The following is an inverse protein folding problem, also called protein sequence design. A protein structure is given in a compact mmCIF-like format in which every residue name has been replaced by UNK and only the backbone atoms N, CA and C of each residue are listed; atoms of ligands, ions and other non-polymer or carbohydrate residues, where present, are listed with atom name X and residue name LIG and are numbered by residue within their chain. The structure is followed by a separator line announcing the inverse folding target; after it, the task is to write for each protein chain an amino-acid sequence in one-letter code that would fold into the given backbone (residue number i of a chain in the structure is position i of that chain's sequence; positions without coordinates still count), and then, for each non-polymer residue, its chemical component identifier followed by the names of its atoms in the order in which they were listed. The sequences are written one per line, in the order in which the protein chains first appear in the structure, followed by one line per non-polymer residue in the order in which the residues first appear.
data_IF_280945122952
#
_entry.id   IF_280945122952
#
_cell.length_a   1.000
_cell.length_b   1.000
_cell.length_c   1.000
_cell.angle_alpha   90.00
_cell.angle_beta   90.00
_cell.angle_gamma   90.00
#
_symmetry.space_group_name_H-M   'P 1'
#
loop_
_entity.id
_entity.type
_entity.pdbx_description
1 polymer ?
#
# COMPACT_ATOMS: atom_id res chain seq x y z
N UNK A 1 -10.79 4.24 37.67
CA UNK A 1 -9.94 4.83 37.54
C UNK A 1 -9.48 5.13 36.13
N UNK A 2 -9.55 6.24 35.71
CA UNK A 2 -8.83 6.67 34.12
C UNK A 2 -7.55 5.94 33.74
N UNK A 3 -7.35 5.59 32.74
CA UNK A 3 -6.66 4.77 32.14
C UNK A 3 -5.38 6.06 31.42
N UNK A 4 -3.96 6.10 32.22
CA UNK A 4 -3.33 7.07 31.65
C UNK A 4 -3.09 7.14 30.21
N UNK A 5 -3.27 8.54 29.94
CA UNK A 5 -3.11 8.98 28.36
C UNK A 5 -1.20 8.44 28.27
N UNK A 6 -1.03 7.25 27.69
CA UNK A 6 0.45 7.11 26.70
C UNK A 6 0.44 7.23 25.47
N UNK A 7 1.98 7.52 25.15
CA UNK A 7 1.97 6.72 23.64
C UNK A 7 3.74 6.53 23.68
N UNK A 8 3.99 4.92 23.02
CA UNK A 8 5.14 4.36 22.75
C UNK A 8 5.61 4.98 21.92
N UNK A 9 5.80 5.68 20.87
CA UNK A 9 6.02 6.45 19.54
C UNK A 9 7.53 7.16 19.78
N UNK A 10 7.24 8.07 20.02
CA UNK A 10 8.44 9.30 20.58
C UNK A 10 7.92 10.39 21.65
N UNK A 11 8.75 11.23 21.97
CA UNK A 11 9.15 12.38 22.55
C UNK A 11 10.30 13.19 22.28
N UNK A 12 9.79 14.29 23.08
CA UNK A 12 11.03 15.68 22.83
C UNK A 12 11.40 15.93 24.11
N UNK A 13 12.59 16.79 23.63
CA UNK A 13 12.85 17.85 25.24
C UNK A 13 13.75 18.86 24.36
N UNK A 14 14.17 20.08 24.96
CA UNK A 14 14.57 20.86 24.85
C UNK A 14 15.65 20.52 23.54
N UNK A 15 16.35 19.66 24.06
CA UNK A 15 18.04 19.00 23.31
C UNK A 15 17.73 17.82 22.67
N UNK A 16 16.73 16.91 22.76
CA UNK A 16 16.54 15.74 22.82
C UNK A 16 15.83 15.49 21.57
N UNK A 17 15.55 14.59 20.87
CA UNK A 17 14.16 13.92 19.92
C UNK A 17 14.70 12.38 20.01
N UNK A 18 13.30 11.84 20.60
CA UNK A 18 13.54 9.81 20.86
C UNK A 18 12.26 9.61 20.09
N UNK A 19 12.55 8.50 19.02
CA UNK A 19 11.70 7.92 18.34
C UNK A 19 11.59 6.14 18.09
N UNK A 20 10.74 5.56 18.93
CA UNK A 20 11.04 4.20 19.08
C UNK A 20 11.99 3.87 20.28
N UNK A 21 12.61 4.54 21.18
CA UNK A 21 13.52 4.21 21.82
C UNK A 21 15.09 4.63 21.25
N UNK A 22 15.14 5.37 20.08
CA UNK A 22 16.23 5.87 19.17
C UNK A 22 16.29 7.15 18.98
N UNK A 23 17.87 7.31 19.44
CA UNK A 23 18.25 9.28 19.40
C UNK A 23 18.14 9.89 17.99
N UNK A 24 16.90 10.28 17.28
CA UNK A 24 17.11 11.06 16.31
C UNK A 24 17.83 10.88 15.51
N UNK A 25 18.71 12.63 15.99
CA UNK A 25 19.64 12.60 15.48
C UNK A 25 21.13 11.80 15.20
N UNK A 26 21.40 10.99 16.06
CA UNK A 26 22.47 9.77 16.25
C UNK A 26 22.21 8.31 15.62
N UNK A 27 21.16 8.28 15.65
CA UNK A 27 20.73 6.76 15.48
C UNK A 27 19.78 6.58 14.31
N UNK A 28 19.19 7.43 13.45
CA UNK A 28 17.84 7.67 12.67
C UNK A 28 18.32 8.44 11.52
N UNK A 29 19.00 9.66 11.52
CA UNK A 29 19.32 10.55 10.55
C UNK A 29 20.82 9.65 9.81
N UNK A 30 20.65 10.07 8.96
CA UNK A 30 22.00 9.52 7.80
C UNK A 30 21.81 7.67 8.17
N UNK A 31 21.06 7.16 8.50
CA UNK A 31 21.04 5.67 9.00
C UNK A 31 20.02 4.85 8.47
N UNK A 32 19.22 5.91 8.57
CA UNK A 32 17.80 4.86 8.01
C UNK A 32 17.25 5.37 6.88
N UNK A 33 16.66 4.81 5.82
CA UNK A 33 15.56 5.93 4.53
C UNK A 33 14.40 5.36 5.44
N UNK A 34 13.35 6.37 4.11
CA UNK A 34 12.12 6.24 4.50
C UNK A 34 11.29 4.68 4.49
N UNK A 35 11.67 3.84 4.21
CA UNK A 35 11.20 2.64 4.37
C UNK A 35 11.51 1.73 5.31
N UNK A 36 12.69 1.95 5.81
CA UNK A 36 13.36 1.57 7.12
C UNK A 36 12.48 2.29 8.17
N UNK A 37 12.38 3.84 8.22
CA UNK A 37 11.58 4.53 8.92
C UNK A 37 10.32 4.02 9.37
N UNK A 38 9.80 3.77 8.45
CA UNK A 38 8.27 3.55 8.84
C UNK A 38 7.97 1.67 8.92
N UNK A 39 9.27 0.99 8.57
CA UNK A 39 9.47 -0.46 9.76
C UNK A 39 9.27 -0.24 10.93
N UNK A 40 10.58 0.50 11.17
CA UNK A 40 10.60 0.92 12.56
C UNK A 40 9.46 1.72 13.31
N UNK A 41 8.35 2.21 12.97
CA UNK A 41 7.17 2.83 13.72
C UNK A 41 6.24 1.44 13.79
N UNK A 42 5.99 0.39 12.48
CA UNK A 42 5.39 -0.30 12.48
C UNK A 42 5.43 -1.40 13.59
N UNK A 43 7.20 -1.92 13.34
CA UNK A 43 7.22 -2.99 14.36
C UNK A 43 8.04 -2.59 15.79
N UNK A 44 8.62 -1.58 16.10
CA UNK A 44 9.23 -1.06 17.14
C UNK A 44 10.81 -1.29 17.02
N UNK A 45 11.21 -2.09 16.00
CA UNK A 45 12.93 -2.28 15.85
C UNK A 45 13.09 -1.82 14.42
N UNK A 46 14.19 -1.67 14.16
CA UNK A 46 15.47 -1.37 13.05
C UNK A 46 15.05 -2.74 12.34
N UNK A 47 14.51 -2.73 10.59
CA UNK A 47 14.76 -3.90 9.81
C UNK A 47 16.56 -4.55 9.65
N UNK A 48 16.63 -5.96 9.86
CA UNK A 48 18.33 -5.99 8.96
C UNK A 48 17.80 -5.80 7.63
N UNK A 49 19.48 -5.83 7.04
CA UNK A 49 19.36 -5.35 5.38
C UNK A 49 18.31 -6.41 4.25
N UNK A 50 18.09 -7.80 4.68
CA UNK A 50 17.37 -8.41 4.19
C UNK A 50 15.42 -8.01 4.18
N UNK A 51 15.24 -7.74 5.52
CA UNK A 51 14.11 -7.39 5.74
C UNK A 51 14.00 -5.74 5.15
N UNK A 52 14.59 -4.58 5.15
CA UNK A 52 14.57 -3.64 4.51
C UNK A 52 15.00 -4.04 3.07
N UNK A 53 14.97 -4.77 2.38
CA UNK A 53 15.57 -4.66 1.17
C UNK A 53 13.78 -5.32 0.49
N UNK A 54 13.40 -6.09 1.34
CA UNK A 54 12.22 -6.99 0.98
C UNK A 54 10.94 -6.05 0.94
N UNK A 55 11.02 -5.27 2.28
CA UNK A 55 9.75 -3.95 2.42
C UNK A 55 10.15 -2.75 2.04
N UNK A 56 11.03 -1.95 1.52
CA UNK A 56 11.14 -1.44 0.37
C UNK A 56 10.90 -1.77 -0.89
N UNK A 57 11.11 -3.22 -1.18
CA UNK A 57 10.36 -3.14 -2.46
C UNK A 57 8.98 -3.61 -2.64
N UNK A 58 8.30 -3.73 -1.34
CA UNK A 58 6.62 -3.94 -1.07
C UNK A 58 6.53 -2.19 -1.39
N UNK A 59 7.17 -1.08 -0.58
CA UNK A 59 6.41 0.08 -0.32
C UNK A 59 6.91 0.63 -1.91
N UNK A 60 8.10 0.41 -2.55
CA UNK A 60 8.13 1.44 -3.81
C UNK A 60 6.87 0.83 -5.01
N UNK A 61 6.86 -0.52 -4.85
CA UNK A 61 5.43 -1.17 -5.61
C UNK A 61 4.27 0.00 -5.34
N UNK A 62 3.83 0.07 -4.64
CA UNK A 62 2.77 1.10 -4.30
C UNK A 62 2.57 2.41 -4.74
N UNK A 63 4.19 3.19 -4.33
CA UNK A 63 4.09 4.29 -4.39
C UNK A 63 3.74 4.61 -6.14
N UNK A 64 2.94 4.25 -6.87
CA UNK A 64 3.01 4.71 -8.64
C UNK A 64 1.77 3.66 -9.55
N UNK A 65 1.27 3.88 -10.03
CA UNK A 65 0.48 2.98 -10.88
C UNK A 65 -0.26 4.01 -11.63
N UNK A 66 0.04 5.17 -12.71
CA UNK A 66 -0.45 5.79 -13.26
C UNK A 66 -1.77 6.63 -12.62
N UNK A 67 -2.68 6.96 -13.71
CA UNK A 67 -3.98 8.03 -13.11
C UNK A 67 -4.83 6.63 -12.99
N UNK A 68 -4.78 6.97 -11.63
CA UNK A 68 -5.82 6.04 -10.46
C UNK A 68 -7.23 6.96 -10.39
N UNK A 69 -8.09 6.62 -10.04
CA UNK A 69 -9.04 7.03 -9.17
C UNK A 69 -8.49 8.06 -8.02
N UNK A 70 -7.80 7.63 -7.24
CA UNK A 70 -6.67 8.31 -6.25
C UNK A 70 -6.13 9.64 -6.90
N UNK A 71 -5.50 9.07 -7.90
CA UNK A 71 -4.70 10.43 -8.71
C UNK A 71 -5.49 11.29 -9.01
N UNK A 72 -6.68 11.25 -9.79
CA UNK A 72 -7.92 12.13 -10.26
C UNK A 72 -8.20 12.79 -8.87
N UNK A 73 -8.78 11.71 -8.09
CA UNK A 73 -8.98 12.79 -7.32
C UNK A 73 -8.12 14.16 -6.18
N UNK A 74 -6.97 13.68 -6.23
CA UNK A 74 -6.02 14.54 -5.82
C UNK A 74 -5.76 16.09 -7.12
N UNK A 75 -5.69 15.44 -8.25
CA UNK A 75 -5.75 16.46 -9.43
C UNK A 75 -6.90 17.16 -9.34
N UNK A 76 -7.84 16.79 -9.32
CA UNK A 76 -9.40 17.64 -9.60
C UNK A 76 -8.98 18.53 -7.63
N UNK A 77 -9.02 18.13 -6.74
CA UNK A 77 -9.01 18.61 -5.53
C UNK A 77 -7.90 19.82 -5.97
N UNK A 78 -7.07 19.98 -6.13
CA UNK A 78 -5.79 20.54 -6.66
C UNK A 78 -6.23 21.71 -7.00
N UNK A 79 -6.70 21.25 -8.33
CA UNK A 79 -7.33 22.06 -9.93
C UNK A 79 -8.53 23.69 -8.73
N UNK A 80 -9.32 23.16 -7.90
CA UNK A 80 -10.27 23.67 -6.64
C UNK A 80 -9.60 24.61 -5.96
N UNK A 81 -8.37 24.39 -5.30
CA UNK A 81 -7.99 24.53 -3.80
C UNK A 81 -5.84 24.24 -4.58
N UNK A 82 -4.89 25.05 -5.38
CA UNK A 82 -3.92 25.14 -5.56
C UNK A 82 -2.73 25.48 -3.82
N UNK A 83 -3.14 26.06 -2.95
CA UNK A 83 -2.57 26.68 -2.30
C UNK A 83 -2.37 25.81 -1.25
N UNK A 84 -3.33 24.54 -1.04
CA UNK A 84 -3.74 23.28 -0.27
C UNK A 84 -3.13 22.42 -0.29
N UNK A 85 -2.27 21.73 -1.16
CA UNK A 85 -1.12 21.05 -1.27
C UNK A 85 -1.80 19.53 -0.06
N UNK A 86 -1.47 19.97 0.90
CA UNK A 86 -1.78 18.37 1.90
C UNK A 86 -3.82 18.50 1.54
N UNK A 87 -4.42 19.01 1.44
CA UNK A 87 -6.13 18.96 1.27
C UNK A 87 -5.77 17.90 -0.02
N UNK A 88 -5.12 18.29 -1.08
CA UNK A 88 -5.03 17.62 -2.41
C UNK A 88 -4.74 16.04 -2.22
N UNK A 89 -3.26 15.87 -1.88
CA UNK A 89 -2.81 15.00 -1.29
C UNK A 89 -4.16 13.84 -0.62
N UNK A 90 -4.69 14.27 0.98
CA UNK A 90 -5.61 13.98 1.61
C UNK A 90 -7.22 13.21 0.90
N UNK A 91 -7.53 13.93 -0.63
CA UNK A 91 -8.55 13.82 -0.99
C UNK A 91 -8.15 12.14 -2.40
N UNK A 92 -7.19 12.40 -2.47
CA UNK A 92 -6.59 11.31 -3.14
C UNK A 92 -6.28 10.01 -2.31
N UNK A 93 -5.79 10.07 -1.39
CA UNK A 93 -6.07 9.10 0.11
C UNK A 93 -7.63 8.62 0.81
N UNK A 94 -8.03 9.38 0.92
CA UNK A 94 -9.20 9.01 0.86
C UNK A 94 -10.04 7.85 0.20
N UNK A 95 -9.81 8.12 -1.39
CA UNK A 95 -10.09 7.08 -2.77
C UNK A 95 -9.44 5.70 -2.20
N UNK A 96 -8.47 5.35 -1.27
CA UNK A 96 -7.95 4.36 -1.20
C UNK A 96 -8.88 3.16 -0.23
N UNK A 97 -9.64 2.80 -0.91
CA UNK A 97 -10.61 1.95 0.55
C UNK A 97 -9.95 0.87 0.12
N UNK A 98 -10.94 0.12 0.49
CA UNK A 98 -11.20 -1.78 0.12
C UNK A 98 -10.91 -2.07 -1.15
N UNK A 99 -11.22 -1.32 -1.87
CA UNK A 99 -11.62 -1.84 -3.43
C UNK A 99 -9.98 -2.06 -4.05
N UNK A 100 -9.27 -1.30 -3.33
CA UNK A 100 -7.76 -0.52 -3.85
C UNK A 100 -6.74 -1.29 -2.84
N UNK A 101 -6.53 -0.55 -1.89
CA UNK A 101 -5.33 -0.60 -1.02
C UNK A 101 -5.94 -2.10 -0.02
N UNK A 102 -7.20 -1.80 0.35
CA UNK A 102 -7.83 -2.16 1.16
C UNK A 102 -7.54 -4.05 0.64
N UNK A 103 -7.52 -4.28 -0.72
CA UNK A 103 -7.28 -5.69 -0.83
C UNK A 103 -5.80 -6.26 -0.36
N UNK A 104 -4.93 -5.89 0.07
CA UNK A 104 -3.70 -5.74 0.40
C UNK A 104 -4.00 -6.55 2.18
N UNK A 105 -4.32 -5.68 2.89
CA UNK A 105 -4.86 -6.16 4.24
C UNK A 105 -5.77 -7.08 4.26
N UNK A 106 -7.00 -7.37 3.24
CA UNK A 106 -7.49 -8.48 3.14
C UNK A 106 -6.75 -9.77 3.13
N UNK A 107 -5.96 -9.58 1.80
CA UNK A 107 -5.10 -11.18 1.72
C UNK A 107 -4.02 -11.34 2.79
N UNK A 108 -3.78 -10.47 3.46
CA UNK A 108 -3.01 -10.79 4.88
C UNK A 108 -3.47 -10.96 5.84
N UNK A 109 -4.89 -10.64 6.34
CA UNK A 109 -5.98 -11.20 6.89
C UNK A 109 -6.40 -12.66 7.11
N UNK A 110 -7.18 -13.05 6.09
CA UNK A 110 -6.96 -14.31 5.44
C UNK A 110 -5.82 -15.52 5.14
N UNK A 111 -4.87 -14.70 4.55
CA UNK A 111 -3.57 -15.87 5.04
C UNK A 111 -3.34 -16.17 6.60
N UNK A 112 -3.25 -15.02 7.02
CA UNK A 112 -2.92 -15.27 8.75
C UNK A 112 -4.18 -16.15 9.34
N UNK A 113 -5.12 -16.09 8.75
CA UNK A 113 -6.51 -16.41 9.92
C UNK A 113 -6.76 -17.96 8.90
N UNK A 114 -6.16 -18.55 7.69
CA UNK A 114 -5.91 -19.90 7.50
C UNK A 114 -5.00 -20.68 7.50
N UNK A 115 -3.63 -20.04 7.88
CA UNK A 115 -2.50 -20.22 9.15
C UNK A 115 -2.34 -21.18 10.26
N UNK A 116 -3.78 -20.48 10.50
CA UNK A 116 -3.87 -20.46 11.95
C UNK A 116 -4.75 -21.37 12.44
N UNK A 117 -5.77 -21.68 11.35
CA UNK A 117 -6.63 -22.90 11.17
C UNK A 117 -6.49 -24.19 10.31
N UNK A 118 -4.87 -23.97 10.60
CA UNK A 118 -4.18 -25.30 8.80
C UNK A 118 -5.26 -25.68 7.77
N UNK A 119 -6.17 -24.59 6.93
CA UNK A 119 -6.46 -24.35 5.53
C UNK A 119 -5.39 -24.38 4.48
N UNK A 120 -5.23 -25.54 3.30
CA UNK A 120 -5.01 -25.20 2.62
C UNK A 120 -5.92 -24.94 1.39
N UNK A 121 -5.12 -24.23 0.84
CA UNK A 121 -5.66 -23.29 -0.83
C UNK A 121 -7.05 -24.10 -1.71
N UNK A 122 -7.74 -25.31 -1.48
CA UNK A 122 -8.38 -25.98 -2.09
C UNK A 122 -9.56 -25.47 -0.88
N UNK A 123 -9.43 -25.89 0.45
CA UNK A 123 -10.61 -25.22 0.97
C UNK A 123 -10.54 -23.77 0.93
N UNK A 124 -9.50 -23.11 1.16
CA UNK A 124 -10.10 -21.35 1.20
C UNK A 124 -10.66 -21.51 0.04
N UNK A 125 -10.31 -21.48 -1.33
CA UNK A 125 -11.11 -21.36 -2.40
C UNK A 125 -12.36 -22.10 -2.28
N UNK A 126 -12.82 -23.23 -1.82
CA UNK A 126 -14.06 -23.52 -1.48
C UNK A 126 -15.01 -22.49 -0.75
N UNK A 127 -14.52 -21.94 0.61
CA UNK A 127 -15.30 -21.12 1.15
C UNK A 127 -15.12 -19.56 0.78
N UNK A 128 -14.72 -19.69 -0.22
CA UNK A 128 -14.58 -17.59 -0.93
C UNK A 128 -14.66 -17.42 -2.15
N UNK A 129 -16.12 -16.69 -2.25
CA UNK A 129 -16.12 -16.25 -3.43
C UNK A 129 -15.15 -15.57 -4.78
N UNK A 130 -14.90 -14.42 -3.54
CA UNK A 130 -13.82 -13.56 -3.44
C UNK A 130 -12.49 -13.94 -2.92
N UNK A 131 -11.54 -13.58 -3.13
CA UNK A 131 -10.55 -13.78 -2.42
C UNK A 131 -9.41 -12.37 -2.72
N UNK A 132 -9.13 -11.87 -1.76
CA UNK A 132 -8.61 -10.38 -1.73
C UNK A 132 -7.12 -10.45 -2.27
N UNK A 133 -6.42 -10.08 -3.24
CA UNK A 133 -5.00 -10.29 -4.27
C UNK A 133 -5.05 -10.92 -5.07
N UNK A 134 -6.44 -11.68 -5.65
CA UNK A 134 -6.37 -12.25 -6.78
C UNK A 134 -7.08 -11.45 -7.71
N UNK A 135 -6.90 -11.89 -9.17
CA UNK A 135 -7.22 -11.32 -10.44
C UNK A 135 -6.49 -9.76 -10.85
N UNK A 136 -6.53 -9.39 -11.89
CA UNK A 136 -6.11 -8.33 -12.34
C UNK A 136 -7.01 -7.69 -13.69
N UNK A 137 -7.34 -6.91 -14.20
CA UNK A 137 -7.80 -5.93 -14.90
C UNK A 137 -6.84 -6.02 -16.65
N UNK A 138 -5.70 -5.82 -16.09
CA UNK A 138 -5.03 -5.55 -17.62
C UNK A 138 -3.64 -6.85 -17.74
N UNK A 139 -3.33 -7.07 -15.94
CA UNK A 139 -1.88 -8.37 -16.15
C UNK A 139 -2.22 -9.28 -16.02
N UNK A 140 -2.31 -10.17 -17.33
CA UNK A 140 -2.26 -11.94 -17.71
C UNK A 140 -1.35 -12.11 -18.59
N UNK A 141 -1.01 -13.46 -17.91
CA UNK A 141 -1.21 -14.45 -16.84
C UNK A 141 -0.55 -14.19 -15.84
N UNK A 142 -0.23 -13.43 -15.62
CA UNK A 142 1.25 -13.16 -14.37
C UNK A 142 1.17 -12.02 -14.26
N UNK A 143 0.90 -11.00 -12.87
CA UNK A 143 0.98 -9.50 -12.86
C UNK A 143 3.07 -9.80 -12.50
N UNK A 144 3.75 -9.20 -13.34
CA UNK A 144 4.99 -8.46 -13.04
C UNK A 144 5.69 -8.34 -12.10
N UNK A 145 4.40 -7.53 -11.47
CA UNK A 145 5.03 -6.81 -10.01
C UNK A 145 5.38 -8.20 -8.76
N UNK A 146 4.32 -9.06 -8.87
CA UNK A 146 3.97 -9.95 -7.80
C UNK A 146 5.14 -10.87 -7.79
N UNK A 147 5.60 -11.18 -9.22
CA UNK A 147 6.49 -11.94 -9.96
C UNK A 147 7.92 -11.73 -9.39
N UNK A 148 8.18 -10.47 -9.43
CA UNK A 148 9.29 -9.94 -8.63
C UNK A 148 9.66 -9.47 -7.30
N UNK A 149 8.60 -9.60 -6.73
CA UNK A 149 8.12 -9.31 -5.19
C UNK A 149 8.58 -10.95 -4.72
N UNK A 150 7.73 -12.01 -5.39
CA UNK A 150 8.43 -13.27 -4.89
C UNK A 150 9.88 -13.68 -5.10
N UNK A 151 10.81 -12.90 -6.19
CA UNK A 151 11.63 -13.44 -6.70
C UNK A 151 13.05 -12.70 -5.58
N UNK A 152 12.02 -11.37 -5.10
CA UNK A 152 13.14 -10.85 -3.84
C UNK A 152 12.65 -11.30 -2.72
N UNK A 153 11.35 -11.89 -2.50
CA UNK A 153 11.70 -12.88 -1.39
C UNK A 153 12.17 -13.99 -1.45
N UNK A 154 12.64 -14.30 -2.46
CA UNK A 154 13.56 -15.69 -2.13
C UNK A 154 15.12 -15.59 -2.26
N UNK A 155 15.24 -14.29 -2.67
CA UNK A 155 16.36 -13.90 -2.89
C UNK A 155 16.73 -13.43 -0.76
N UNK A 156 16.11 -12.86 -0.51
CA UNK A 156 16.02 -12.55 0.89
C UNK A 156 15.72 -13.41 1.71
N UNK A 157 15.24 -14.47 1.57
CA UNK A 157 14.87 -15.64 2.84
C UNK A 157 13.58 -15.55 3.28
N UNK A 158 12.51 -14.66 2.89
CA UNK A 158 11.19 -14.83 2.98
C UNK A 158 10.25 -14.69 2.23
N UNK A 159 10.64 -16.14 1.58
CA UNK A 159 9.42 -16.81 0.82
C UNK A 159 9.07 -17.90 1.13
N UNK A 160 8.37 -18.16 2.18
CA UNK A 160 7.82 -19.02 3.14
C UNK A 160 6.51 -19.56 3.19
N UNK A 161 5.83 -20.26 3.99
CA UNK A 161 4.16 -20.42 3.96
C UNK A 161 3.15 -19.53 3.68
N UNK A 162 3.24 -18.19 3.60
CA UNK A 162 2.35 -17.50 3.36
C UNK A 162 2.47 -16.81 1.83
N UNK A 163 3.57 -16.71 1.19
CA UNK A 163 3.91 -16.62 -0.37
C UNK A 163 3.54 -18.40 -0.87
N UNK A 164 3.81 -18.99 -0.48
CA UNK A 164 3.58 -20.39 -1.02
C UNK A 164 1.97 -21.27 -1.19
N UNK A 165 1.38 -20.12 -0.05
CA UNK A 165 -0.50 -20.73 -0.01
C UNK A 165 -1.04 -19.64 -0.78
N UNK A 166 -0.30 -18.54 -0.77
CA UNK A 166 -1.05 -17.33 -2.11
C UNK A 166 -0.71 -17.98 -3.36
N UNK A 167 0.32 -18.29 -4.04
CA UNK A 167 0.22 -19.08 -5.11
C UNK A 167 -0.09 -20.07 -4.85
N UNK A 168 -0.65 -21.55 -4.58
CA UNK A 168 -1.58 -22.36 -4.21
C UNK A 168 -2.85 -21.71 -4.29
N UNK A 169 -3.66 -20.95 -4.12
CA UNK A 169 -4.69 -20.20 -3.74
C UNK A 169 -4.74 -19.81 -5.30
N UNK A 170 -3.82 -19.25 -5.81
CA UNK A 170 -4.06 -18.04 -7.10
C UNK A 170 -4.14 -19.43 -8.20
N UNK A 171 -3.35 -20.44 -8.23
CA UNK A 171 -3.30 -21.69 -8.50
C UNK A 171 -4.61 -22.24 -8.77
N UNK A 172 -4.96 -22.35 -7.83
CA UNK A 172 -6.55 -23.90 -7.54
C UNK A 172 -7.90 -22.75 -7.99
N UNK A 173 -7.77 -21.36 -7.67
CA UNK A 173 -8.43 -20.20 -8.52
C UNK A 173 -8.41 -20.28 -9.85
N UNK A 174 -7.62 -20.50 -10.37
CA UNK A 174 -7.12 -20.56 -12.07
C UNK A 174 -6.83 -18.79 -12.11
N UNK A 175 -6.59 -18.07 -11.09
CA UNK A 175 -6.56 -16.58 -11.31
C UNK A 175 -5.10 -15.94 -10.62
N UNK A 176 -4.26 -15.15 -11.44
CA UNK A 176 -3.01 -14.40 -11.38
C UNK A 176 -3.08 -13.95 -9.64
N UNK A 177 -2.03 -13.89 -9.19
CA UNK A 177 -1.97 -13.52 -7.34
C UNK A 177 -1.33 -12.18 -8.10
N UNK A 178 -1.91 -10.84 -7.80
CA UNK A 178 -1.92 -9.01 -8.23
C UNK A 178 -0.33 -9.05 -6.92
N UNK A 179 0.03 -7.72 -7.45
CA UNK A 179 0.83 -7.06 -6.69
C UNK A 179 0.15 -7.53 -4.87
N UNK A 180 -1.15 -6.75 -4.53
CA UNK A 180 -2.03 -6.75 -3.10
C UNK A 180 -1.86 -8.18 -2.84
N UNK A 181 -1.88 -9.13 -3.63
CA UNK A 181 -2.03 -10.64 -2.66
C UNK A 181 0.03 -10.58 -2.56
N UNK A 182 0.53 -10.91 -3.13
CA UNK A 182 1.78 -10.86 -2.85
C UNK A 182 2.49 -9.79 -1.66
N UNK A 183 2.13 -8.80 -2.04
CA UNK A 183 2.29 -7.79 -0.58
C UNK A 183 1.40 -8.25 0.85
N UNK A 184 0.21 -8.60 0.55
CA UNK A 184 -0.21 -9.23 1.81
C UNK A 184 0.07 -10.34 2.52
N UNK A 185 1.14 -11.74 1.81
CA UNK A 185 1.81 -12.56 1.99
C UNK A 185 2.87 -12.07 2.13
N UNK A 186 3.53 -11.65 2.08
CA UNK A 186 5.00 -11.09 2.12
C UNK A 186 4.93 -9.85 3.28
N UNK A 187 3.77 -9.62 3.79
CA UNK A 187 3.57 -8.58 5.24
C UNK A 187 3.57 -9.59 6.53
N UNK A 188 2.64 -10.82 6.04
CA UNK A 188 2.49 -12.13 6.55
C UNK A 188 3.91 -12.82 7.08
N UNK A 189 5.19 -13.17 6.15
CA UNK A 189 5.90 -13.99 6.46
C UNK A 189 7.56 -12.41 7.09
N UNK A 190 7.09 -11.07 6.44
CA UNK A 190 7.53 -10.18 7.51
C UNK A 190 7.05 -10.11 9.15
N UNK A 191 6.07 -11.05 9.75
CA UNK A 191 5.77 -10.90 10.94
C UNK A 191 4.51 -9.24 11.29
N UNK A 192 4.50 -9.04 9.92
CA UNK A 192 3.46 -7.60 10.40
C UNK A 192 2.29 -7.82 10.79
N UNK A 193 1.38 -7.01 11.41
CA UNK A 193 0.10 -7.15 11.74
C UNK A 193 -0.87 -6.98 10.66
N UNK A 194 -1.70 -7.80 10.12
CA UNK A 194 -2.68 -7.32 8.72
C UNK A 194 -3.27 -5.93 9.00
N UNK A 195 -3.22 -5.61 10.05
CA UNK A 195 -3.83 -4.54 10.54
C UNK A 195 -3.44 -3.04 10.03
N UNK A 196 -2.09 -3.23 9.95
CA UNK A 196 -0.99 -2.49 9.51
C UNK A 196 -0.71 -1.95 7.91
N UNK A 197 -1.32 -3.37 7.25
CA UNK A 197 -1.04 -3.55 5.94
C UNK A 197 -1.24 -2.53 5.28
N UNK A 198 -2.83 -1.99 5.20
CA UNK A 198 -3.19 -1.44 4.03
C UNK A 198 -2.28 0.26 4.72
N UNK A 199 -1.91 0.78 5.97
CA UNK A 199 -1.03 1.64 6.27
C UNK A 199 -0.04 1.75 5.02
N UNK A 200 0.61 1.04 5.11
CA UNK A 200 1.78 1.00 4.07
C UNK A 200 1.06 0.99 2.55
N UNK A 201 0.52 0.66 2.14
CA UNK A 201 -0.37 1.54 1.02
C UNK A 201 -0.61 2.70 0.72
N UNK A 202 -1.15 3.49 1.86
CA UNK A 202 -1.28 4.80 2.10
C UNK A 202 -0.61 5.79 2.26
N UNK A 203 1.27 5.09 3.32
CA UNK A 203 2.18 5.48 3.00
C UNK A 203 3.04 6.29 1.64
N UNK A 204 2.90 4.99 1.03
CA UNK A 204 3.50 5.00 -0.66
C UNK A 204 2.89 6.05 -1.29
N UNK A 205 1.84 5.53 -1.29
CA UNK A 205 0.60 6.57 -2.31
C UNK A 205 0.73 8.01 -1.83
N UNK A 206 0.87 8.19 -0.96
CA UNK A 206 1.04 9.65 -0.40
C UNK A 206 2.43 10.77 -1.13
N UNK A 207 2.94 9.61 -1.32
CA UNK A 207 4.53 9.94 -2.17
C UNK A 207 4.42 9.82 -3.69
N UNK A 208 3.72 9.20 -4.06
CA UNK A 208 3.06 9.01 -5.40
C UNK A 208 2.13 10.47 -5.87
N UNK A 209 1.37 10.26 -5.07
CA UNK A 209 0.46 12.15 -5.22
C UNK A 209 0.81 13.15 -5.32
N UNK A 210 2.04 13.23 -4.26
CA UNK A 210 2.97 14.58 -4.37
C UNK A 210 3.62 14.91 -5.69
N UNK A 211 4.27 13.67 -6.27
CA UNK A 211 4.60 13.68 -7.65
C UNK A 211 3.65 14.23 -8.37
N UNK A 212 2.65 13.51 -8.65
CA UNK A 212 1.19 13.69 -9.25
C UNK A 212 0.65 15.45 -9.41
N UNK A 213 0.88 15.52 -8.03
CA UNK A 213 0.36 17.48 -8.00
C UNK A 213 1.92 18.21 -8.01
N UNK A 214 2.63 17.95 -8.30
CA UNK A 214 3.75 18.46 -8.98
C UNK A 214 3.76 18.51 -10.26
N UNK A 215 3.37 17.53 -10.86
CA UNK A 215 3.41 17.64 -12.36
C UNK A 215 1.96 18.17 -12.93
N UNK A 216 0.98 17.97 -11.83
CA UNK A 216 -0.05 19.00 -12.27
C UNK A 216 -0.24 20.45 -12.48
N UNK A 217 0.87 20.81 -11.64
CA UNK A 217 1.47 22.44 -11.46
C UNK A 217 1.89 23.09 -12.57
N UNK A 218 2.80 21.89 -13.41
CA UNK A 218 3.95 22.39 -14.56
C UNK A 218 3.29 21.50 -15.97
N UNK A 219 2.05 20.80 -15.21
CA UNK A 219 1.43 20.05 -17.25
C UNK A 219 -0.10 19.48 -16.36
N UNK A 220 -0.43 20.75 -16.28
CA UNK A 220 -2.06 20.80 -16.06
C UNK A 220 -2.77 19.78 -16.65
N UNK A 221 -3.67 18.65 -16.13
CA UNK A 221 -4.52 18.10 -16.61
C UNK A 221 -6.13 17.84 -16.06
N UNK A 222 -6.07 18.54 -15.10
CA UNK A 222 -8.01 18.18 -13.96
C UNK A 222 -8.59 18.84 -14.77
N UNK A 223 -8.16 20.63 -15.59
CA UNK A 223 -9.17 21.43 -16.21
C UNK A 223 -9.74 20.42 -17.64
N UNK A 224 -9.10 20.01 -18.46
CA UNK A 224 -9.34 19.00 -19.23
C UNK A 224 -10.22 17.53 -19.35
N UNK A 225 -9.60 16.96 -18.29
CA UNK A 225 -10.43 15.85 -18.12
C UNK A 225 -11.91 16.52 -17.34
N UNK A 226 -12.12 17.30 -16.32
CA UNK A 226 -13.66 18.10 -16.23
C UNK A 226 -14.02 18.59 -17.67
N UNK A 227 -13.74 19.07 -18.58
CA UNK A 227 -14.01 19.73 -19.63
C UNK A 227 -14.65 18.14 -20.64
N UNK A 228 -14.11 17.52 -20.62
CA UNK A 228 -14.11 16.31 -21.43
C UNK A 228 -15.21 15.88 -20.20
N UNK A 229 -15.09 15.31 -19.44
CA UNK A 229 -16.43 14.72 -18.50
C UNK A 229 -17.62 15.15 -18.88
N UNK A 230 -17.83 16.36 -18.29
CA UNK A 230 -19.24 17.42 -18.55
C UNK A 230 -19.16 17.12 -20.29
N UNK A 231 -18.69 17.48 -21.16
CA UNK A 231 -18.88 17.46 -22.17
C UNK A 231 -19.82 15.83 -22.94
N UNK A 232 -19.01 15.04 -22.19
CA UNK A 232 -19.61 13.75 -22.56
C UNK A 232 -21.13 13.39 -21.57
N UNK A 233 -21.16 13.27 -20.59
CA UNK A 233 -21.41 13.43 -19.69
C UNK A 233 -23.21 13.75 -19.96
N UNK A 234 -23.03 15.18 -20.08
CA UNK A 234 -23.91 15.76 -20.90
C UNK A 234 -25.02 15.96 -22.47
N UNK A 235 -24.33 15.26 -23.13
CA UNK A 235 -24.29 15.33 -24.67
C UNK A 235 -25.68 14.27 -24.76
N UNK A 236 -26.07 13.63 -24.27
CA UNK A 236 -27.90 13.39 -23.96
C UNK A 236 -28.91 14.26 -23.84
N UNK A 237 -28.85 15.30 -23.00
CA UNK A 237 -29.64 16.29 -22.70
C UNK A 237 -29.16 18.00 -23.70
N UNK A 238 -28.33 17.84 -24.40
CA UNK A 238 -27.90 18.72 -25.19
C UNK A 238 -28.62 18.93 -26.95
N UNK A 239 -29.26 17.54 -27.13
CA UNK A 239 -30.06 17.82 -28.27
C UNK A 239 -31.55 18.40 -28.25
N UNK A 240 -32.32 19.02 -27.28
CA UNK A 240 -32.96 19.51 -27.56
C UNK A 240 -32.70 21.20 -27.77
#
# INVERSE_FOLDING_TARGET
MSKPIRSDLAWSTVDRIVVRGKDLPGEILGHLNLGDMAFLELTGRVPDARESKLFNAMVVTLVEHGITPSALAARLTYLGAPEALQGAVASGLLGLGSVFVGSMEGAARLLSEAAKEGKDAKTIVAEHKRIPGLGHPLHKPVDPRSARLFEIARETGFYGKYCALMEAIGKEKNMVVNATGAIGALACELGLDWRAVRGIGVMARAVGLVGHLLEESRQPMAEAVWHQVEAQATKHIQKT
#
